data_IF_327482729316
#
_entry.id   IF_327482729316
#
_cell.length_a   1.000
_cell.length_b   1.000
_cell.length_c   1.000
_cell.angle_alpha   90.00
_cell.angle_beta   90.00
_cell.angle_gamma   90.00
#
_symmetry.space_group_name_H-M   'P 1'
#
loop_
_entity.id
_entity.type
_entity.pdbx_description
1 polymer ?
#
# COMPACT_ATOMS: atom_id res chain seq x y z
N UNK A 1 13.70 10.07 -27.66
CA UNK A 1 14.17 10.51 -26.66
C UNK A 1 15.83 9.56 -27.00
N UNK A 2 16.93 10.20 -27.05
CA UNK A 2 18.24 9.13 -27.32
C UNK A 2 18.66 9.29 -25.97
N UNK A 3 19.85 7.98 -25.93
CA UNK A 3 20.67 7.90 -24.93
C UNK A 3 21.15 9.00 -24.69
N UNK A 4 21.69 9.99 -25.43
CA UNK A 4 22.60 11.03 -25.39
C UNK A 4 21.98 12.04 -24.58
N UNK A 5 20.34 12.19 -24.92
CA UNK A 5 19.90 13.50 -24.68
C UNK A 5 18.96 13.10 -23.48
N UNK A 6 19.08 11.72 -22.54
CA UNK A 6 18.53 11.08 -21.69
C UNK A 6 20.10 12.02 -20.35
N UNK A 7 21.40 11.76 -20.89
CA UNK A 7 22.46 12.56 -20.38
C UNK A 7 23.22 10.67 -19.74
N UNK A 8 22.72 10.06 -20.15
CA UNK A 8 23.41 8.23 -20.13
C UNK A 8 24.86 8.53 -20.38
N UNK A 9 25.21 8.77 -21.45
CA UNK A 9 26.48 9.11 -22.32
C UNK A 9 27.16 9.93 -21.57
N UNK A 10 27.02 11.32 -20.93
CA UNK A 10 28.35 12.18 -20.06
C UNK A 10 28.41 11.73 -19.18
N UNK A 11 29.79 11.95 -18.64
CA UNK A 11 30.25 11.40 -17.49
C UNK A 11 30.01 12.24 -16.39
N UNK A 12 29.77 11.94 -15.31
CA UNK A 12 28.76 13.10 -14.25
C UNK A 12 29.86 13.93 -13.86
N UNK A 13 29.36 15.35 -13.45
CA UNK A 13 30.58 16.05 -12.54
C UNK A 13 31.50 15.69 -11.70
N UNK A 14 32.56 16.23 -11.69
CA UNK A 14 33.55 15.66 -10.83
C UNK A 14 33.20 15.76 -9.37
N UNK A 15 32.43 16.72 -9.13
CA UNK A 15 32.27 16.68 -7.63
C UNK A 15 30.63 16.66 -7.31
N UNK A 16 30.25 15.63 -8.41
CA UNK A 16 28.56 15.38 -7.99
C UNK A 16 28.48 14.67 -7.05
N UNK A 17 27.64 14.49 -6.24
CA UNK A 17 27.24 13.62 -4.96
C UNK A 17 26.04 13.20 -5.18
N UNK A 18 25.78 11.94 -4.98
CA UNK A 18 24.46 11.30 -5.63
C UNK A 18 24.05 10.76 -4.12
N UNK A 19 23.04 10.96 -3.62
CA UNK A 19 22.52 10.21 -2.56
C UNK A 19 21.39 9.32 -3.16
N UNK A 20 21.73 7.93 -2.55
CA UNK A 20 19.72 7.09 -3.37
C UNK A 20 19.58 6.33 -2.09
N UNK A 21 18.19 6.46 -2.51
CA UNK A 21 17.47 5.51 -1.13
C UNK A 21 16.89 4.09 -0.96
N UNK A 22 18.14 3.60 -1.65
CA UNK A 22 18.22 2.06 -1.51
C UNK A 22 19.50 1.80 -0.31
N UNK A 23 20.15 0.97 0.33
CA UNK A 23 21.15 -0.41 0.85
C UNK A 23 21.20 -1.26 -0.32
N UNK A 24 22.82 -1.47 -0.42
CA UNK A 24 23.18 -2.58 -0.72
C UNK A 24 22.90 -3.95 -0.51
N UNK A 25 22.00 -4.20 0.54
CA UNK A 25 21.36 -5.10 1.03
C UNK A 25 19.72 -5.83 0.43
N UNK A 26 19.56 -4.74 -0.57
CA UNK A 26 18.11 -4.20 -0.89
C UNK A 26 17.87 -4.53 -2.44
N UNK A 27 18.78 -4.03 -3.18
CA UNK A 27 19.49 -3.67 -4.62
C UNK A 27 19.51 -5.20 -4.84
N UNK A 28 19.66 -5.48 -6.23
CA UNK A 28 20.32 -6.37 -7.20
C UNK A 28 21.82 -6.81 -6.76
N UNK A 29 23.08 -7.41 -6.50
CA UNK A 29 23.89 -6.95 -6.53
C UNK A 29 25.22 -6.36 -7.62
N UNK A 30 25.14 -4.80 -7.16
CA UNK A 30 26.20 -4.64 -8.08
C UNK A 30 27.66 -5.34 -8.33
N UNK A 31 28.47 -5.43 -9.37
CA UNK A 31 29.80 -5.81 -9.02
C UNK A 31 30.71 -4.48 -8.91
N UNK A 32 29.92 -3.45 -9.13
CA UNK A 32 30.74 -1.90 -8.83
C UNK A 32 29.75 -0.84 -8.33
N UNK A 33 29.91 -0.50 -6.82
CA UNK A 33 29.28 0.88 -6.67
C UNK A 33 30.25 1.97 -7.49
N UNK A 34 29.67 2.80 -7.86
CA UNK A 34 30.69 4.16 -8.29
C UNK A 34 30.68 4.93 -7.11
N UNK A 35 31.97 5.31 -6.62
CA UNK A 35 32.64 6.33 -5.28
C UNK A 35 31.51 7.66 -5.25
N UNK A 36 30.95 8.25 -5.86
CA UNK A 36 30.00 8.85 -5.90
C UNK A 36 28.49 9.36 -5.93
N UNK A 37 28.15 7.50 -5.54
CA UNK A 37 27.16 7.29 -5.28
C UNK A 37 27.08 7.05 -3.64
N UNK A 38 26.21 7.28 -3.30
CA UNK A 38 25.62 6.68 -1.88
C UNK A 38 24.80 6.24 -1.19
N UNK A 39 24.22 5.01 -0.97
CA UNK A 39 23.00 4.17 -0.99
C UNK A 39 23.00 4.94 0.58
N UNK A 40 21.64 5.20 0.89
CA UNK A 40 21.47 5.90 2.60
C UNK A 40 20.32 5.40 2.71
N UNK A 41 19.33 3.85 1.98
CA UNK A 41 18.30 3.65 2.46
C UNK A 41 17.59 2.63 3.19
N UNK A 42 16.67 2.02 3.60
CA UNK A 42 15.65 2.63 3.05
C UNK A 42 15.42 4.10 3.73
N UNK A 43 15.06 5.40 2.74
CA UNK A 43 14.47 6.60 3.50
C UNK A 43 13.26 6.74 3.57
N UNK A 44 12.89 6.25 5.00
CA UNK A 44 11.20 6.02 5.26
C UNK A 44 11.01 6.84 6.40
N UNK A 45 10.03 7.40 7.20
CA UNK A 45 9.19 8.19 7.94
C UNK A 45 8.04 7.19 8.67
N UNK A 46 8.37 7.32 9.64
CA UNK A 46 7.58 6.61 10.26
C UNK A 46 7.10 7.45 11.91
N UNK A 47 6.09 6.73 12.54
CA UNK A 47 5.46 7.59 13.28
C UNK A 47 4.43 6.62 14.27
N UNK A 48 4.35 6.67 15.62
CA UNK A 48 3.48 5.81 16.05
C UNK A 48 2.13 6.17 15.54
N UNK A 49 1.46 5.01 15.18
CA UNK A 49 0.20 5.28 14.79
C UNK A 49 -0.56 5.55 15.79
N UNK A 50 -0.78 5.26 16.79
CA UNK A 50 -1.63 5.61 18.07
C UNK A 50 -1.69 7.65 17.96
N UNK A 51 -0.09 8.13 17.77
CA UNK A 51 -0.33 9.23 17.72
C UNK A 51 -1.22 9.87 16.43
N UNK A 52 -1.04 9.31 15.19
CA UNK A 52 -1.74 9.73 13.77
C UNK A 52 -3.19 9.86 13.54
N UNK A 53 -3.44 8.19 14.25
CA UNK A 53 -4.94 8.06 13.67
C UNK A 53 -5.49 6.48 14.86
N UNK A 54 -5.69 7.16 15.87
CA UNK A 54 -5.87 6.36 16.85
C UNK A 54 -7.15 5.14 17.14
N UNK A 55 -8.08 5.20 15.83
CA UNK A 55 -9.00 4.82 15.37
C UNK A 55 -8.44 3.60 14.23
N UNK A 56 -7.95 3.84 13.31
CA UNK A 56 -7.19 3.06 12.40
C UNK A 56 -6.04 2.07 13.57
N UNK A 57 -5.45 3.02 14.66
CA UNK A 57 -4.81 1.86 15.70
C UNK A 57 -5.69 0.98 16.29
N UNK A 58 -6.48 1.25 16.71
CA UNK A 58 -7.67 -0.09 16.94
C UNK A 58 -8.18 -0.90 16.28
N UNK A 59 -8.21 -0.06 15.04
CA UNK A 59 -8.63 -1.34 13.94
C UNK A 59 -7.25 -2.53 13.72
N UNK A 60 -6.30 -1.86 13.78
CA UNK A 60 -4.87 -2.76 13.22
C UNK A 60 -4.54 -3.98 14.48
N UNK A 61 -5.33 -3.64 15.24
CA UNK A 61 -4.71 -4.37 16.69
C UNK A 61 -5.84 -5.81 16.52
N UNK A 62 -6.40 -5.95 15.34
CA UNK A 62 -8.03 -7.10 15.81
C UNK A 62 -7.42 -8.50 14.83
N UNK A 63 -6.18 -8.41 14.51
CA UNK A 63 -6.12 -9.70 13.32
C UNK A 63 -5.18 -9.29 12.81
N UNK A 64 -5.06 -9.85 11.38
CA UNK A 64 -3.95 -10.24 10.56
C UNK A 64 -4.52 -9.28 9.27
N UNK A 65 -3.92 -8.52 8.95
CA UNK A 65 -4.07 -7.54 7.57
C UNK A 65 -3.48 -7.77 6.58
N UNK A 66 -4.24 -7.72 5.30
CA UNK A 66 -3.76 -7.23 4.07
C UNK A 66 -4.27 -5.79 3.89
N UNK A 67 -2.88 -4.88 3.74
CA UNK A 67 -2.65 -3.42 3.28
C UNK A 67 -2.82 -3.11 1.71
N UNK A 68 -3.79 -2.56 1.08
CA UNK A 68 -3.65 -2.17 -0.09
C UNK A 68 -3.69 -0.79 -0.40
N UNK A 69 -2.69 -0.38 -1.07
CA UNK A 69 -2.10 0.60 -1.06
C UNK A 69 -0.98 1.15 -2.31
N UNK A 70 -1.69 1.60 -3.46
CA UNK A 70 -1.46 1.69 -4.68
C UNK A 70 -0.90 3.19 -4.91
N UNK A 71 -0.03 4.05 -4.05
CA UNK A 71 0.17 5.10 -3.94
C UNK A 71 -0.66 6.45 -4.75
N UNK A 72 -0.40 8.11 -4.72
CA UNK A 72 -0.56 8.31 -4.76
C UNK A 72 -1.66 9.00 -6.08
N UNK A 73 -0.63 8.51 -7.69
CA UNK A 73 -1.79 8.72 -8.63
C UNK A 73 -2.43 7.66 -9.12
N UNK A 74 -2.59 6.44 -8.73
CA UNK A 74 -3.74 5.37 -8.93
C UNK A 74 -4.82 5.35 -8.40
N UNK A 75 -5.80 5.49 -9.30
CA UNK A 75 -7.37 6.09 -9.62
C UNK A 75 -7.77 4.69 -9.64
N UNK A 76 -8.98 3.99 -8.72
CA UNK A 76 -9.78 2.83 -9.62
C UNK A 76 -11.25 3.69 -10.48
N UNK A 77 -10.70 2.85 -11.45
CA UNK A 77 -12.29 2.89 -12.35
C UNK A 77 -13.53 1.55 -11.49
N UNK A 78 -14.50 1.83 -11.94
CA UNK A 78 -15.69 0.70 -11.74
C UNK A 78 -15.43 -0.50 -12.66
N UNK A 79 -14.38 -0.75 -13.36
CA UNK A 79 -14.38 -2.16 -13.59
C UNK A 79 -13.65 -2.67 -12.62
N UNK A 80 -11.94 -2.08 -12.81
CA UNK A 80 -10.61 -2.13 -12.12
C UNK A 80 -11.54 -2.82 -10.51
N UNK A 81 -12.35 -1.83 -9.61
CA UNK A 81 -12.81 -1.76 -8.08
C UNK A 81 -13.60 -3.34 -8.05
N UNK A 82 -14.74 -3.27 -9.40
CA UNK A 82 -15.26 -4.45 -8.90
C UNK A 82 -14.71 -5.60 -8.83
N UNK A 83 -13.91 -6.06 -10.27
CA UNK A 83 -12.61 -7.23 -10.26
C UNK A 83 -12.39 -7.07 -8.73
N UNK A 84 -11.32 -6.32 -8.62
CA UNK A 84 -10.67 -6.23 -7.04
C UNK A 84 -12.04 -6.53 -5.87
N UNK A 85 -12.87 -6.12 -5.75
CA UNK A 85 -13.38 -6.80 -4.85
C UNK A 85 -14.03 -8.02 -5.21
N UNK A 86 -14.50 -8.53 -6.26
CA UNK A 86 -14.53 -9.79 -5.87
C UNK A 86 -13.28 -10.78 -5.88
N UNK A 87 -12.01 -10.17 -6.12
CA UNK A 87 -10.67 -11.17 -5.67
C UNK A 87 -10.78 -11.44 -4.27
N UNK A 88 -11.01 -9.96 -3.50
CA UNK A 88 -11.57 -10.05 -1.49
C UNK A 88 -12.00 -10.59 -1.48
N UNK A 89 -13.47 -10.79 -1.89
CA UNK A 89 -14.46 -11.47 -1.76
C UNK A 89 -14.22 -13.14 -1.53
N UNK A 90 -13.49 -13.31 -3.15
CA UNK A 90 -12.92 -14.57 -2.61
C UNK A 90 -12.28 -15.12 -1.45
N UNK A 91 -11.31 -14.75 -1.36
CA UNK A 91 -10.26 -14.43 -0.08
C UNK A 91 -10.90 -14.57 0.95
N UNK A 92 -11.65 -13.80 1.25
CA UNK A 92 -12.78 -13.82 2.84
C UNK A 92 -13.25 -14.88 3.05
N UNK A 93 -14.18 -14.81 1.96
CA UNK A 93 -14.64 -16.51 1.64
C UNK A 93 -13.78 -18.07 1.87
N UNK A 94 -13.00 -17.83 1.20
CA UNK A 94 -12.32 -19.06 1.30
C UNK A 94 -11.42 -18.95 2.78
N UNK A 95 -11.24 -18.39 3.58
CA UNK A 95 -10.48 -17.85 4.96
C UNK A 95 -11.61 -18.52 5.67
N UNK A 96 -13.18 -17.98 5.56
CA UNK A 96 -14.07 -18.45 6.36
C UNK A 96 -14.61 -19.77 6.32
N UNK A 97 -13.83 -20.45 5.16
CA UNK A 97 -14.51 -21.64 5.10
C UNK A 97 -13.69 -22.80 5.15
N UNK A 98 -12.14 -22.14 5.44
CA UNK A 98 -11.15 -22.87 5.87
C UNK A 98 -11.01 -22.45 7.05
N UNK A 99 -10.79 -23.94 7.74
CA UNK A 99 -10.55 -23.89 9.86
C UNK A 99 -9.39 -23.50 9.85
N UNK A 100 -8.31 -23.91 9.19
CA UNK A 100 -7.09 -24.20 9.20
C UNK A 100 -6.50 -22.82 9.60
N UNK A 101 -6.77 -21.75 8.82
CA UNK A 101 -6.28 -20.32 9.15
C UNK A 101 -6.40 -19.76 10.31
N UNK A 102 -8.03 -19.77 11.21
CA UNK A 102 -8.58 -19.02 11.86
C UNK A 102 -8.50 -18.62 13.20
N UNK A 103 -8.06 -20.34 13.49
CA UNK A 103 -8.06 -20.86 14.94
C UNK A 103 -7.36 -19.52 15.90
N UNK A 104 -6.02 -19.57 15.63
CA UNK A 104 -4.95 -19.27 16.66
C UNK A 104 -4.61 -17.85 16.62
N UNK A 105 -5.01 -16.77 15.23
CA UNK A 105 -4.41 -15.73 14.88
C UNK A 105 -5.43 -14.26 13.99
N UNK A 106 -6.87 -15.08 14.66
CA UNK A 106 -7.76 -14.09 13.87
C UNK A 106 -8.12 -14.38 12.72
N UNK A 107 -9.60 -13.19 12.36
CA UNK A 107 -9.86 -13.13 10.95
C UNK A 107 -8.91 -12.35 10.12
N UNK A 108 -8.81 -12.17 8.53
CA UNK A 108 -8.15 -11.87 8.04
C UNK A 108 -8.98 -10.26 8.34
N UNK A 109 -8.21 -8.90 7.95
CA UNK A 109 -9.10 -7.65 8.16
C UNK A 109 -7.94 -7.35 6.42
N UNK A 110 -8.69 -6.79 5.38
CA UNK A 110 -8.47 -5.69 4.41
C UNK A 110 -8.54 -4.34 5.12
N UNK A 111 -7.22 -3.58 4.74
CA UNK A 111 -7.11 -1.81 5.17
C UNK A 111 -7.04 -1.58 3.48
N UNK A 112 -7.62 -1.08 2.61
CA UNK A 112 -7.68 -0.39 1.34
C UNK A 112 -7.94 1.22 1.02
N UNK A 113 -6.84 1.46 0.87
CA UNK A 113 -6.62 2.59 0.26
C UNK A 113 -7.35 3.03 -1.42
N UNK A 114 -8.60 3.60 -1.72
CA UNK A 114 -9.06 3.55 -2.91
C UNK A 114 -9.46 4.76 -3.41
N UNK A 115 -8.89 5.77 -3.67
CA UNK A 115 -9.05 7.07 -4.28
C UNK A 115 -9.57 6.60 -5.74
N UNK A 116 -11.30 7.12 -5.74
CA UNK A 116 -11.85 7.82 -6.59
C UNK A 116 -11.47 9.14 -7.22
N UNK A 117 -11.73 8.57 -8.74
CA UNK A 117 -12.57 10.64 -9.64
C UNK A 117 -13.49 10.55 -9.52
N UNK A 118 -13.73 11.66 -8.18
CA UNK A 118 -15.57 11.90 -8.16
C UNK A 118 -15.70 13.25 -9.06
N UNK A 119 -16.55 13.87 -8.92
CA UNK A 119 -17.48 15.14 -9.45
C UNK A 119 -17.20 15.75 -8.13
N UNK A 120 -17.38 17.05 -8.45
CA UNK A 120 -16.90 18.40 -7.31
C UNK A 120 -18.03 17.93 -6.37
N UNK A 121 -19.55 17.25 -6.67
CA UNK A 121 -20.75 16.98 -5.77
C UNK A 121 -20.40 15.72 -4.68
N UNK A 122 -19.66 14.53 -5.41
CA UNK A 122 -19.64 13.69 -4.78
C UNK A 122 -19.05 12.78 -3.67
N UNK A 123 -20.07 12.58 -3.24
CA UNK A 123 -19.22 12.02 -1.22
C UNK A 123 -18.29 10.36 -1.41
N UNK A 124 -17.10 11.74 -1.23
CA UNK A 124 -15.61 10.07 -1.21
C UNK A 124 -16.07 9.02 -0.17
N UNK A 125 -16.96 8.88 0.30
CA UNK A 125 -16.88 8.16 1.71
C UNK A 125 -18.34 7.48 0.88
N UNK A 126 -19.14 7.30 0.13
CA UNK A 126 -20.62 6.64 0.02
C UNK A 126 -20.10 6.52 -1.42
N UNK A 127 -20.63 5.06 -1.73
CA UNK A 127 -20.41 4.04 -3.41
C UNK A 127 -22.19 4.37 -3.69
N UNK A 128 -22.87 5.21 -4.00
CA UNK A 128 -23.97 5.30 -5.10
C UNK A 128 -23.92 5.02 -6.59
N UNK A 129 -25.18 4.94 -7.01
CA UNK A 129 -25.32 5.05 -8.47
C UNK A 129 -24.33 4.06 -9.31
N UNK A 130 -23.28 4.22 -9.99
CA UNK A 130 -22.59 3.41 -10.55
C UNK A 130 -22.02 2.25 -9.66
N UNK A 131 -21.05 3.04 -8.46
CA UNK A 131 -20.91 2.19 -7.37
C UNK A 131 -21.68 1.35 -6.70
N UNK A 132 -22.78 0.54 -7.32
CA UNK A 132 -23.56 -0.32 -6.16
C UNK A 132 -22.88 -1.73 -6.27
N UNK A 133 -22.67 -1.63 -7.74
CA UNK A 133 -22.68 -3.62 -7.46
C UNK A 133 -21.32 -3.86 -6.65
N UNK A 134 -20.23 -2.59 -6.83
CA UNK A 134 -19.05 -2.56 -5.78
C UNK A 134 -19.37 -3.24 -4.36
N UNK A 135 -20.39 -1.70 -3.60
CA UNK A 135 -20.98 -1.85 -2.66
C UNK A 135 -21.75 -3.24 -2.17
N UNK A 136 -22.56 -3.66 -2.99
CA UNK A 136 -23.34 -5.26 -2.94
C UNK A 136 -22.40 -6.22 -2.46
N UNK A 137 -21.08 -6.10 -2.91
CA UNK A 137 -20.44 -7.10 -2.95
C UNK A 137 -19.45 -7.21 -1.82
N UNK A 138 -19.02 -5.02 -1.11
CA UNK A 138 -18.26 -5.14 -0.25
C UNK A 138 -19.46 -4.89 1.22
N UNK A 139 -20.34 -4.81 0.91
CA UNK A 139 -21.01 -4.08 2.11
C UNK A 139 -20.99 -4.89 3.13
N UNK A 140 -21.42 -6.70 3.05
CA UNK A 140 -20.77 -7.81 3.97
C UNK A 140 -19.84 -7.67 4.93
N UNK A 141 -18.83 -7.17 4.39
CA UNK A 141 -17.45 -7.62 5.08
C UNK A 141 -17.34 -6.00 5.47
N UNK A 142 -17.72 -4.93 5.08
CA UNK A 142 -17.52 -3.45 5.74
C UNK A 142 -18.42 -3.69 6.40
N UNK A 143 -19.81 -4.09 6.90
CA UNK A 143 -20.15 -3.69 8.38
C UNK A 143 -20.06 -4.85 9.74
N UNK A 144 -18.82 -5.91 8.80
CA UNK A 144 -18.33 -6.54 10.02
C UNK A 144 -16.64 -6.58 10.21
N UNK A 145 -16.50 -5.23 10.32
CA UNK A 145 -15.08 -4.24 10.24
C UNK A 145 -14.29 -5.19 9.68
N UNK A 146 -14.85 -6.41 8.98
CA UNK A 146 -12.87 -6.67 8.08
C UNK A 146 -12.65 -6.21 6.71
N UNK A 147 -13.47 -4.81 6.21
CA UNK A 147 -12.62 -4.23 5.05
C UNK A 147 -12.97 -2.71 5.41
N UNK A 148 -12.12 -2.25 5.62
CA UNK A 148 -11.33 -0.61 5.94
C UNK A 148 -11.13 -0.06 4.60
N UNK A 149 -12.30 0.99 4.21
CA UNK A 149 -12.30 0.83 2.71
C UNK A 149 -12.22 3.20 2.83
N UNK A 150 -10.49 3.51 2.75
CA UNK A 150 -10.41 5.36 2.73
C UNK A 150 -10.10 5.59 1.89
N UNK A 151 -10.35 7.07 1.45
CA UNK A 151 -10.02 7.46 0.42
C UNK A 151 -8.36 7.70 0.33
N UNK A 152 -8.21 8.81 1.67
CA UNK A 152 -6.55 8.61 2.41
C UNK A 152 -6.47 8.48 3.50
N UNK A 153 -5.21 7.84 4.11
CA UNK A 153 -4.89 7.77 5.53
C UNK A 153 -4.16 8.59 5.70
N UNK A 154 -4.34 9.25 7.23
CA UNK A 154 -3.81 10.39 7.64
C UNK A 154 -2.19 9.78 8.18
N UNK A 155 -2.37 8.85 8.84
CA UNK A 155 -1.03 8.61 8.92
C UNK A 155 -0.24 7.65 8.22
N UNK A 156 0.86 7.86 8.34
CA UNK A 156 2.01 7.53 6.86
C UNK A 156 1.91 5.92 6.83
N UNK A 157 2.50 5.66 5.67
CA UNK A 157 2.00 4.48 4.92
C UNK A 157 3.34 3.07 5.82
N UNK A 158 4.41 3.75 5.90
CA UNK A 158 5.25 2.71 6.86
C UNK A 158 4.74 2.98 8.69
N UNK A 159 3.39 3.80 9.27
CA UNK A 159 2.98 3.87 10.46
C UNK A 159 2.12 2.68 10.55
N UNK A 160 1.79 2.05 9.27
CA UNK A 160 0.47 1.48 8.94
C UNK A 160 1.30 0.13 8.84
N UNK A 161 2.03 0.33 8.57
CA UNK A 161 2.95 -1.37 8.01
C UNK A 161 3.75 -1.60 9.10
N UNK A 162 3.97 -1.25 10.41
CA UNK A 162 4.54 -0.93 11.08
C UNK A 162 4.22 -2.31 12.34
N UNK A 163 3.06 -1.69 12.42
CA UNK A 163 2.25 -2.88 13.50
C UNK A 163 2.12 -3.84 13.19
N UNK A 164 2.81 -5.24 13.74
CA UNK A 164 3.17 -6.13 13.60
C UNK A 164 2.35 -7.54 13.13
N UNK A 165 1.08 -6.85 12.49
CA UNK A 165 -0.10 -7.69 12.26
C UNK A 165 -0.32 -7.77 10.57
N UNK A 166 0.58 -6.90 9.97
CA UNK A 166 0.78 -6.93 8.12
C UNK A 166 1.39 -8.15 8.18
N UNK A 167 0.32 -8.91 7.34
CA UNK A 167 0.69 -10.35 6.89
C UNK A 167 0.87 -10.02 4.89
N UNK A 168 0.67 -9.02 4.45
CA UNK A 168 0.47 -8.72 3.14
C UNK A 168 0.59 -6.85 2.54
N UNK A 169 1.22 -6.63 2.08
CA UNK A 169 0.96 -5.33 1.25
C UNK A 169 1.20 -5.62 -0.10
N UNK A 170 0.02 -4.96 -0.79
CA UNK A 170 -0.18 -4.49 -2.23
C UNK A 170 0.25 -3.35 -2.56
N UNK A 171 0.94 -2.94 -3.15
CA UNK A 171 1.49 -1.66 -4.12
C UNK A 171 1.82 -1.80 -5.29
N UNK A 172 2.20 -0.86 -5.88
CA UNK A 172 1.60 -0.57 -7.24
C UNK A 172 3.75 -0.70 -7.36
N UNK A 173 4.38 -0.84 -6.90
CA UNK A 173 5.89 -1.50 -7.41
C UNK A 173 6.67 0.20 -7.29
N UNK A 174 5.90 1.56 -6.87
CA UNK A 174 6.95 2.71 -7.01
C UNK A 174 7.57 2.68 -5.61
N UNK A 175 9.15 3.44 -5.66
CA UNK A 175 9.77 3.55 -4.64
C UNK A 175 9.72 3.56 -3.25
N UNK A 176 8.85 4.21 -3.08
CA UNK A 176 8.72 4.65 -1.38
C UNK A 176 8.27 3.37 -0.95
N UNK A 177 6.70 2.78 -1.40
CA UNK A 177 6.08 2.03 -1.61
C UNK A 177 6.44 1.03 -1.03
N UNK A 178 7.23 0.19 -2.36
CA UNK A 178 8.39 -0.80 -1.99
C UNK A 178 9.45 -0.64 -0.95
N UNK A 179 10.00 0.37 -0.05
CA UNK A 179 10.98 0.53 0.52
C UNK A 179 10.27 0.50 2.06
N UNK A 180 9.10 1.31 2.11
CA UNK A 180 8.09 0.79 2.94
C UNK A 180 8.04 -0.47 3.27
N UNK A 181 7.43 -1.34 2.59
CA UNK A 181 7.34 -2.44 2.42
C UNK A 181 7.92 -3.49 2.98
N UNK A 182 9.37 -3.64 2.80
CA UNK A 182 11.25 -4.31 2.61
C UNK A 182 10.70 -4.89 3.93
N UNK A 183 10.16 -4.41 4.81
CA UNK A 183 10.16 -4.25 6.23
C UNK A 183 8.92 -3.93 7.30
N UNK A 184 8.27 -4.94 7.53
CA UNK A 184 7.05 -5.02 8.62
C UNK A 184 7.02 -6.65 8.80
#
# INVERSE_FOLDING_TARGET
>A
MTFLELGFLKAAPKDLRILVANSPDIEIPFDKVLDYITPCGPITRSTPIEMDDPELASCLARGPIIYVNLGTHHFFDLALVTEFAGAIKSLLDAETTSKAISADHGLIQILWKMPRKLSEDENRSEFWGPWIGFREIMSPYIERDRVWIKYWFIAEPKSILEPGHMICSVNHGGSNSFHEAIWF
#
